data_IF_052900501942
#
_entry.id   IF_052900501942
#
_cell.length_a   1.000
_cell.length_b   1.000
_cell.length_c   1.000
_cell.angle_alpha   90.00
_cell.angle_beta   90.00
_cell.angle_gamma   90.00
#
_symmetry.space_group_name_H-M   'P 1'
#
loop_
_entity.id
_entity.type
_entity.pdbx_description
1 polymer ?
#
# COMPACT_ATOMS: atom_id res chain seq x y z
N UNK A 1 11.59 13.51 6.86
CA UNK A 1 10.43 14.00 5.36
C UNK A 1 10.42 15.55 5.07
N UNK A 2 10.55 15.50 3.46
CA UNK A 2 10.09 16.75 3.42
C UNK A 2 9.21 17.23 2.64
N UNK A 3 8.35 18.25 2.29
CA UNK A 3 7.55 18.08 1.08
C UNK A 3 7.52 17.30 -0.02
N UNK A 4 6.66 16.84 -0.64
CA UNK A 4 6.54 16.12 -1.78
C UNK A 4 5.61 16.76 -2.84
N UNK A 5 6.05 16.47 -3.95
CA UNK A 5 5.47 17.05 -4.79
C UNK A 5 4.55 16.19 -5.73
N UNK A 6 3.50 16.10 -5.81
CA UNK A 6 2.46 15.14 -6.75
C UNK A 6 2.47 15.62 -7.92
N UNK A 7 3.05 14.95 -9.02
CA UNK A 7 3.36 15.51 -10.25
C UNK A 7 2.48 14.77 -11.20
N UNK A 8 2.03 15.31 -12.16
CA UNK A 8 1.34 14.47 -13.60
C UNK A 8 1.82 14.76 -14.45
N UNK A 9 1.99 13.66 -15.07
CA UNK A 9 3.05 13.25 -16.17
C UNK A 9 2.03 13.22 -17.96
N UNK A 10 2.10 13.87 -18.90
CA UNK A 10 1.68 14.54 -20.24
C UNK A 10 2.19 12.84 -20.49
N UNK A 11 1.46 12.01 -20.92
CA UNK A 11 2.15 10.32 -21.57
C UNK A 11 1.92 10.60 -23.11
N UNK A 12 1.13 11.03 -23.25
CA UNK A 12 0.55 11.33 -24.58
C UNK A 12 1.19 12.13 -25.23
N UNK A 13 1.98 13.33 -24.69
CA UNK A 13 2.92 14.43 -25.57
C UNK A 13 4.05 13.40 -25.22
N UNK A 14 4.44 12.95 -24.34
CA UNK A 14 6.10 12.08 -24.15
C UNK A 14 6.11 11.59 -25.38
N UNK A 15 5.32 10.52 -25.58
CA UNK A 15 5.14 9.65 -26.73
C UNK A 15 4.97 9.84 -27.84
N UNK A 16 4.32 10.71 -28.55
CA UNK A 16 4.05 11.69 -29.42
C UNK A 16 5.55 12.33 -30.03
N UNK A 17 5.90 12.98 -28.83
CA UNK A 17 7.66 13.37 -29.08
C UNK A 17 8.54 12.46 -29.23
N UNK A 18 8.65 11.42 -28.03
CA UNK A 18 9.33 10.24 -28.62
C UNK A 18 9.50 9.43 -29.84
N UNK A 19 8.49 9.27 -30.38
CA UNK A 19 8.21 8.56 -31.89
C UNK A 19 8.80 9.59 -32.78
N UNK A 20 8.36 10.74 -32.69
CA UNK A 20 9.21 11.31 -33.90
C UNK A 20 10.08 12.01 -33.59
N UNK A 21 11.68 11.83 -32.59
CA UNK A 21 12.50 12.07 -32.01
C UNK A 21 12.74 13.34 -31.28
N UNK A 22 11.30 14.26 -31.61
CA UNK A 22 11.95 15.41 -30.69
C UNK A 22 11.47 15.66 -29.13
N UNK A 23 12.11 14.71 -28.84
CA UNK A 23 12.01 15.18 -26.28
C UNK A 23 12.66 16.22 -26.55
N UNK A 24 11.84 16.96 -25.17
CA UNK A 24 12.27 17.72 -24.77
C UNK A 24 12.45 17.79 -23.05
N UNK A 25 13.12 18.82 -22.60
CA UNK A 25 13.38 18.69 -20.94
C UNK A 25 11.94 17.65 -20.41
N UNK A 26 12.14 17.10 -18.80
CA UNK A 26 10.74 16.94 -18.70
C UNK A 26 9.69 18.05 -17.59
N UNK A 27 10.22 19.30 -17.77
CA UNK A 27 9.15 20.31 -17.35
C UNK A 27 8.14 20.78 -18.95
N UNK A 28 8.42 19.84 -20.06
CA UNK A 28 7.75 20.02 -20.84
C UNK A 28 6.71 19.20 -21.14
N UNK A 29 6.75 17.96 -20.32
CA UNK A 29 5.48 16.91 -20.47
C UNK A 29 4.85 16.93 -18.30
N UNK A 30 5.72 17.57 -17.54
CA UNK A 30 5.33 17.38 -15.96
C UNK A 30 3.97 18.69 -15.66
N UNK A 31 3.01 18.76 -14.76
CA UNK A 31 2.66 19.42 -14.76
C UNK A 31 2.77 19.09 -12.59
N UNK A 32 3.24 20.26 -11.64
CA UNK A 32 3.01 20.09 -10.21
C UNK A 32 1.02 20.33 -10.13
N UNK A 33 1.11 19.02 -9.80
CA UNK A 33 -0.52 19.30 -9.16
C UNK A 33 -0.55 19.79 -7.84
N UNK A 34 0.32 19.84 -6.79
CA UNK A 34 0.66 20.08 -5.61
C UNK A 34 2.01 20.12 -4.61
N UNK A 35 1.64 20.35 -3.32
CA UNK A 35 2.78 19.97 -3.04
C UNK A 35 2.26 19.47 -1.13
N UNK A 36 2.62 18.66 -0.89
CA UNK A 36 2.19 18.07 0.54
C UNK A 36 2.41 18.94 1.72
N UNK A 37 2.20 19.23 2.71
CA UNK A 37 2.60 19.95 3.62
C UNK A 37 3.40 19.24 4.09
N UNK A 38 4.81 19.76 5.05
CA UNK A 38 6.04 18.69 5.66
C UNK A 38 5.60 17.80 6.54
N UNK A 39 4.98 18.32 7.64
CA UNK A 39 3.90 18.25 8.50
C UNK A 39 3.16 16.47 8.37
N UNK A 40 2.92 16.33 7.38
CA UNK A 40 2.60 14.89 6.49
C UNK A 40 3.22 14.22 6.51
N UNK A 41 4.20 14.31 6.39
CA UNK A 41 5.23 13.64 6.31
C UNK A 41 5.14 12.51 4.52
N UNK A 42 4.88 12.52 3.84
CA UNK A 42 4.05 12.20 2.94
C UNK A 42 4.74 10.87 2.41
N UNK A 43 4.99 9.71 1.50
CA UNK A 43 5.50 8.74 1.45
C UNK A 43 5.09 8.70 -0.16
N UNK A 44 6.11 7.96 -0.75
CA UNK A 44 5.95 8.10 -2.44
C UNK A 44 4.62 6.30 -2.26
N UNK A 45 3.99 5.79 -1.74
CA UNK A 45 3.49 5.24 -1.77
C UNK A 45 1.45 5.60 -2.04
N UNK A 46 1.52 5.49 -2.88
CA UNK A 46 0.49 6.50 -3.53
C UNK A 46 -0.78 5.70 -4.57
N UNK A 47 -1.88 6.26 -4.51
CA UNK A 47 -2.90 5.58 -5.92
C UNK A 47 -3.22 7.00 -6.55
N UNK A 48 -3.60 7.25 -7.45
CA UNK A 48 -5.16 8.02 -8.25
C UNK A 48 -6.16 7.27 -7.88
N UNK A 49 -7.21 8.02 -7.54
CA UNK A 49 -8.37 7.46 -7.34
C UNK A 49 -9.54 6.96 -8.51
N UNK A 50 -10.32 6.28 -8.27
CA UNK A 50 -11.03 6.31 -9.61
C UNK A 50 -12.06 6.95 -10.05
N UNK A 51 -11.63 8.08 -9.33
CA UNK A 51 -12.79 9.55 -10.39
C UNK A 51 -11.65 10.66 -10.45
N UNK A 52 -9.84 10.11 -10.83
CA UNK A 52 -9.21 11.11 -11.41
C UNK A 52 -8.94 11.83 -10.79
N UNK A 53 -9.83 12.54 -9.75
CA UNK A 53 -9.74 13.90 -9.46
C UNK A 53 -8.64 13.80 -7.93
N UNK A 54 -8.74 12.95 -7.39
CA UNK A 54 -7.64 12.87 -6.31
C UNK A 54 -6.46 11.88 -5.95
N UNK A 55 -5.56 11.83 -5.10
CA UNK A 55 -4.69 11.06 -5.25
C UNK A 55 -4.48 10.80 -3.65
N UNK A 56 -4.46 9.43 -3.52
CA UNK A 56 -4.45 9.26 -1.55
C UNK A 56 -2.92 8.80 -1.64
N UNK A 57 -2.25 8.75 -0.50
CA UNK A 57 -0.81 8.75 0.22
C UNK A 57 -0.79 8.73 1.01
N UNK A 58 0.05 7.52 1.50
CA UNK A 58 0.43 7.41 3.00
C UNK A 58 1.47 8.01 3.60
N UNK A 59 0.86 9.15 4.75
CA UNK A 59 1.25 9.49 5.91
C UNK A 59 2.02 9.24 7.24
N UNK A 60 3.13 10.37 6.88
CA UNK A 60 4.19 9.75 8.77
C UNK A 60 3.50 9.52 10.01
N UNK A 61 4.31 8.75 10.76
CA UNK A 61 3.97 8.18 11.83
C UNK A 61 3.44 9.66 12.65
N UNK A 62 4.24 10.78 12.91
CA UNK A 62 3.99 12.03 13.53
C UNK A 62 2.59 12.45 13.36
N UNK A 63 2.57 12.61 11.95
CA UNK A 63 0.85 12.97 11.77
C UNK A 63 -0.42 12.10 11.83
N UNK A 64 -0.09 10.78 12.06
CA UNK A 64 -0.96 9.33 11.75
C UNK A 64 -1.26 9.48 13.33
N UNK A 65 -0.45 9.48 14.45
CA UNK A 65 -0.06 9.65 15.95
C UNK A 65 -1.32 10.51 16.18
N UNK A 66 -1.48 12.02 15.70
CA UNK A 66 -2.75 13.14 15.98
C UNK A 66 -3.80 12.37 15.69
N UNK A 67 -4.23 11.22 14.91
CA UNK A 67 -5.47 11.60 14.54
C UNK A 67 -6.16 9.82 14.59
N UNK A 68 -5.08 9.12 15.23
CA UNK A 68 -4.86 7.78 16.06
C UNK A 68 -6.11 7.82 17.18
N UNK A 69 -6.92 6.89 17.25
CA UNK A 69 -8.09 7.21 18.47
C UNK A 69 -6.85 6.35 19.64
N UNK A 70 -7.20 6.82 20.96
CA UNK A 70 -6.38 7.22 22.16
C UNK A 70 -6.87 5.77 22.46
N UNK A 71 -5.63 5.12 23.04
CA UNK A 71 -5.89 3.16 23.66
C UNK A 71 -5.68 2.19 22.46
N UNK A 72 -5.50 2.78 21.47
CA UNK A 72 -5.27 1.91 20.46
C UNK A 72 -3.95 1.32 20.88
N UNK A 73 -3.65 0.33 20.83
CA UNK A 73 -1.68 -0.64 20.37
C UNK A 73 -1.19 -0.42 19.14
N UNK A 74 -0.54 0.23 19.08
CA UNK A 74 0.80 0.14 18.17
C UNK A 74 0.68 -1.33 17.94
N UNK A 75 1.02 -1.30 16.23
CA UNK A 75 1.29 -2.63 15.87
C UNK A 75 2.94 -2.91 15.87
N UNK A 76 3.56 -3.87 16.67
CA UNK A 76 4.67 -4.02 16.48
C UNK A 76 5.41 -4.72 15.60
N UNK A 77 6.52 -4.18 14.91
CA UNK A 77 7.26 -5.28 13.74
C UNK A 77 6.69 -6.64 13.52
N UNK A 78 6.76 -7.37 12.09
CA UNK A 78 6.21 -8.49 12.28
C UNK A 78 7.18 -9.34 10.75
N UNK A 79 7.43 -10.63 11.49
CA UNK A 79 8.71 -11.32 10.59
C UNK A 79 9.96 -10.69 10.47
N UNK A 80 10.44 -11.90 9.67
CA UNK A 80 11.87 -11.48 9.64
C UNK A 80 12.81 -10.27 9.15
N UNK A 81 12.20 -9.58 8.60
CA UNK A 81 12.39 -8.37 7.75
C UNK A 81 12.40 -7.26 8.89
N UNK A 82 11.35 -7.49 10.45
CA UNK A 82 11.05 -6.43 11.14
C UNK A 82 10.65 -4.63 10.43
N UNK A 83 9.36 -5.32 9.76
CA UNK A 83 8.87 -4.33 9.29
C UNK A 83 7.61 -4.55 9.17
N UNK A 84 6.63 -3.03 9.18
CA UNK A 84 5.40 -3.15 9.39
C UNK A 84 4.59 -2.35 11.05
N UNK A 85 5.50 -1.94 12.00
CA UNK A 85 5.34 -1.00 12.66
C UNK A 85 4.91 0.41 12.60
N UNK A 86 3.78 0.89 13.30
CA UNK A 86 2.92 1.90 13.02
C UNK A 86 3.31 3.09 14.12
N UNK A 87 2.33 3.99 14.45
CA UNK A 87 1.29 4.21 13.58
C UNK A 87 1.29 4.77 12.19
N UNK A 88 0.54 4.59 11.18
CA UNK A 88 0.75 5.39 10.24
C UNK A 88 -0.52 5.89 9.60
N UNK A 89 -0.94 6.34 7.91
CA UNK A 89 -2.05 6.69 8.05
C UNK A 89 -2.32 7.25 5.88
N UNK A 90 -3.61 7.33 6.00
CA UNK A 90 -3.63 8.17 4.83
C UNK A 90 -4.55 9.94 4.16
N UNK A 91 -3.74 9.98 3.38
CA UNK A 91 -4.65 11.47 3.11
C UNK A 91 -4.46 11.32 1.89
N UNK A 92 -5.04 12.48 1.55
CA UNK A 92 -5.19 12.66 -0.05
C UNK A 92 -5.43 14.34 -0.25
N UNK A 93 -4.50 14.46 -1.63
CA UNK A 93 -4.75 15.99 -2.84
C UNK A 93 -5.49 15.93 -4.15
N UNK A 94 -5.80 16.77 -3.98
CA UNK A 94 -7.11 17.03 -5.29
C UNK A 94 -6.77 17.70 -6.15
N UNK A 95 -5.69 16.59 -7.29
CA UNK A 95 -5.22 17.27 -8.46
C UNK A 95 -5.43 18.38 -9.27
N UNK A 96 -6.48 19.07 -9.42
CA UNK A 96 -6.83 20.01 -9.87
C UNK A 96 -6.47 21.49 -8.34
N UNK A 97 -7.40 21.49 -7.49
CA UNK A 97 -7.03 22.21 -6.63
C UNK A 97 -6.49 22.21 -5.61
N UNK A 98 -5.35 21.50 -5.50
CA UNK A 98 -4.50 21.06 -3.92
C UNK A 98 -5.05 20.97 -2.44
N UNK A 99 -6.33 20.94 -3.06
CA UNK A 99 -7.10 20.74 -1.47
C UNK A 99 -6.46 19.35 -0.80
N UNK A 100 -6.50 19.12 0.54
CA UNK A 100 -5.15 17.98 1.17
C UNK A 100 -6.83 17.61 2.03
N UNK A 101 -6.59 16.12 2.43
CA UNK A 101 -7.74 15.60 3.30
C UNK A 101 -7.21 14.84 4.37
N UNK A 102 -7.18 14.53 5.26
CA UNK A 102 -6.98 13.29 5.99
C UNK A 102 -8.35 11.81 5.91
N UNK A 103 -7.68 11.26 6.00
CA UNK A 103 -8.32 10.02 6.22
C UNK A 103 -8.64 9.10 7.18
N UNK A 104 -7.30 8.50 7.29
CA UNK A 104 -7.28 7.19 8.19
C UNK A 104 -5.87 7.37 8.89
N UNK A 105 -6.02 6.86 10.53
CA UNK A 105 -5.14 6.52 11.26
C UNK A 105 -5.18 4.68 11.68
N UNK A 106 -4.49 4.17 11.46
CA UNK A 106 -4.12 2.86 11.35
C UNK A 106 -2.99 2.18 12.29
N UNK A 107 -2.98 1.38 12.89
CA UNK A 107 -1.98 1.16 14.21
C UNK A 107 -0.90 0.70 13.71
N UNK A 108 -0.73 0.37 12.22
CA UNK A 108 0.49 0.15 11.40
C UNK A 108 0.85 0.57 10.46
N UNK A 109 2.10 -0.42 9.93
CA UNK A 109 2.77 0.31 8.61
C UNK A 109 1.23 0.33 7.56
N UNK A 110 1.01 1.41 6.77
CA UNK A 110 0.20 1.41 5.41
C UNK A 110 1.62 0.93 4.07
N UNK A 111 1.01 0.29 3.70
CA UNK A 111 1.94 0.25 1.85
C UNK A 111 0.59 -0.15 0.87
N UNK A 112 1.33 0.17 -0.01
CA UNK A 112 0.29 -0.86 -1.70
C UNK A 112 -0.68 0.27 -1.67
N UNK A 113 -1.51 1.51 -1.43
CA UNK A 113 -2.57 2.10 -1.44
C UNK A 113 -2.89 1.63 -2.77
N UNK A 114 -3.96 1.42 -3.34
CA UNK A 114 -4.74 1.09 -4.23
C UNK A 114 -6.01 2.12 -4.34
N UNK A 115 -6.62 1.94 -5.40
CA UNK A 115 -7.96 2.39 -5.63
C UNK A 115 -8.91 1.38 -6.45
N UNK A 116 -10.38 1.54 -6.09
CA UNK A 116 -11.09 1.24 -6.83
C UNK A 116 -11.62 2.15 -8.05
N UNK A 117 -10.97 1.35 -9.30
CA UNK A 117 -11.23 2.34 -10.15
C UNK A 117 -12.88 2.21 -10.72
N UNK A 118 -13.94 1.68 -9.98
CA UNK A 118 -14.69 1.76 -10.80
C UNK A 118 -16.09 2.51 -9.71
N UNK A 119 -15.41 2.37 -8.61
CA UNK A 119 -16.29 2.97 -7.18
C UNK A 119 -15.07 4.41 -6.66
N UNK A 120 -15.23 5.47 -7.18
CA UNK A 120 -14.92 6.35 -6.58
C UNK A 120 -14.50 6.48 -4.83
N UNK A 121 -13.19 6.37 -4.16
CA UNK A 121 -13.03 7.02 -2.76
C UNK A 121 -13.05 5.82 -2.45
N UNK A 122 -12.82 4.36 -2.56
CA UNK A 122 -12.75 3.69 -2.18
C UNK A 122 -11.36 2.97 -2.10
N UNK A 123 -10.40 2.89 -0.87
CA UNK A 123 -9.44 3.06 -1.04
C UNK A 123 -8.50 1.15 -0.15
N UNK A 124 -7.85 0.72 -1.21
CA UNK A 124 -7.67 -0.25 -0.70
C UNK A 124 -5.83 -0.21 -0.21
N UNK A 125 -5.69 -0.97 0.98
CA UNK A 125 -4.17 -1.04 1.09
C UNK A 125 -3.58 -2.11 2.05
N UNK A 126 -2.77 -2.35 2.25
CA UNK A 126 -2.15 -3.30 2.95
C UNK A 126 -1.08 -2.94 4.34
N UNK A 127 -1.46 -3.52 6.05
CA UNK A 127 -0.05 -3.87 6.60
C UNK A 127 1.03 -4.18 5.92
N UNK A 128 2.27 -3.48 5.79
CA UNK A 128 3.30 -3.71 4.74
C UNK A 128 4.44 -4.11 6.32
N UNK A 129 4.52 -5.06 6.41
CA UNK A 129 5.43 -6.51 7.06
C UNK A 129 6.84 -6.19 5.73
N UNK A 130 6.64 -6.74 4.39
CA UNK A 130 7.66 -7.27 3.75
C UNK A 130 7.09 -8.37 3.67
N UNK A 131 6.20 -9.22 4.05
CA UNK A 131 5.94 -10.64 3.41
C UNK A 131 4.49 -10.74 4.32
N UNK A 132 4.55 -11.80 5.20
CA UNK A 132 2.83 -12.16 5.54
C UNK A 132 2.79 -10.96 6.98
N UNK A 133 1.29 -10.58 7.12
CA UNK A 133 0.64 -9.83 7.97
C UNK A 133 -0.26 -10.72 8.59
N UNK A 134 -0.58 -10.91 9.88
CA UNK A 134 -1.51 -11.06 10.82
C UNK A 134 -3.57 -10.92 9.87
N UNK A 135 -3.04 -9.33 9.57
CA UNK A 135 -4.39 -8.98 8.54
C UNK A 135 -3.56 -8.10 7.46
N UNK A 136 -3.33 -8.55 6.41
CA UNK A 136 -2.46 -7.76 5.51
C UNK A 136 -3.55 -6.76 4.68
N UNK A 137 -4.31 -7.60 4.20
CA UNK A 137 -5.12 -6.47 3.40
C UNK A 137 -6.80 -5.34 4.26
N UNK A 138 -6.78 -4.27 3.67
CA UNK A 138 -7.88 -3.61 4.67
C UNK A 138 -8.30 -2.87 3.19
N UNK A 139 -9.62 -1.97 3.75
CA UNK A 139 -10.73 -0.98 2.33
C UNK A 139 -10.98 -0.01 3.78
N UNK A 140 -11.02 1.07 3.12
CA UNK A 140 -11.53 2.09 3.75
C UNK A 140 -12.44 3.30 2.83
N UNK A 141 -13.64 4.22 3.24
CA UNK A 141 -14.10 5.45 2.21
C UNK A 141 -13.11 5.98 2.33
N UNK A 142 -12.89 6.86 1.49
CA UNK A 142 -12.70 8.32 1.29
C UNK A 142 -12.75 10.21 2.40
N UNK A 143 -14.01 9.29 3.17
CA UNK A 143 -14.45 10.17 4.20
C UNK A 143 -13.96 9.72 5.79
N UNK A 144 -13.32 8.37 5.36
CA UNK A 144 -12.64 7.52 6.18
C UNK A 144 -13.61 6.70 7.19
N UNK A 145 -15.18 6.60 6.68
CA UNK A 145 -15.44 5.35 6.84
C UNK A 145 -15.19 4.22 6.68
N UNK A 146 -15.97 3.11 7.18
CA UNK A 146 -15.93 1.58 6.63
C UNK A 146 -14.50 1.08 6.40
N UNK A 147 -13.75 1.68 7.29
CA UNK A 147 -12.35 0.91 7.28
C UNK A 147 -12.72 -0.35 8.03
N UNK A 148 -12.48 -1.59 7.35
CA UNK A 148 -12.79 -3.05 7.72
C UNK A 148 -11.16 -3.64 6.91
N UNK A 149 -11.19 -5.23 7.57
CA UNK A 149 -10.45 -5.73 6.96
C UNK A 149 -11.01 -6.04 5.20
N UNK A 150 -10.36 -6.40 4.06
CA UNK A 150 -10.91 -6.32 2.78
C UNK A 150 -11.48 -7.62 2.68
N UNK A 151 -10.66 -8.64 3.35
CA UNK A 151 -11.16 -9.97 3.22
C UNK A 151 -10.40 -10.84 5.10
N UNK A 152 -10.81 -11.20 5.36
CA UNK A 152 -10.71 -11.49 7.04
C UNK A 152 -9.61 -13.05 7.07
N UNK A 153 -8.60 -12.79 6.91
CA UNK A 153 -7.25 -14.02 6.63
C UNK A 153 -7.67 -14.85 8.25
N UNK A 154 -7.73 -15.83 7.63
CA UNK A 154 -7.15 -17.26 8.58
C UNK A 154 -5.51 -17.14 8.94
N UNK A 155 -5.60 -17.36 10.16
CA UNK A 155 -4.21 -18.11 10.69
C UNK A 155 -3.20 -18.56 9.55
N UNK A 156 -3.91 -19.38 8.68
CA UNK A 156 -2.96 -20.62 7.70
C UNK A 156 -2.72 -19.91 6.38
N UNK A 157 -3.17 -18.61 6.42
CA UNK A 157 -3.02 -17.88 4.63
C UNK A 157 -2.05 -17.25 4.34
N UNK A 158 -1.20 -17.09 3.35
CA UNK A 158 -0.43 -15.91 3.35
C UNK A 158 -0.72 -15.09 1.89
N UNK A 159 -1.54 -14.17 2.45
CA UNK A 159 -2.22 -13.35 1.54
C UNK A 159 -0.55 -12.59 0.79
N UNK A 160 -0.23 -12.62 -0.71
CA UNK A 160 0.96 -11.46 -1.00
C UNK A 160 0.15 -10.40 -2.16
N UNK A 161 -1.16 -10.55 -2.67
CA UNK A 161 -1.13 -9.83 -3.51
C UNK A 161 -2.82 -9.34 -3.43
N UNK A 162 -2.71 -8.46 -3.82
CA UNK A 162 -4.25 -8.30 -4.13
C UNK A 162 -4.44 -7.02 -5.29
N UNK A 163 -5.56 -7.13 -5.89
CA UNK A 163 -6.00 -6.34 -7.19
C UNK A 163 -7.71 -6.60 -7.23
N UNK A 164 -8.56 -5.02 -6.79
CA UNK A 164 -9.59 -4.64 -7.62
C UNK A 164 -9.77 -5.15 -9.07
N UNK A 165 -10.96 -5.65 -9.31
CA UNK A 165 -10.79 -6.32 -10.87
C UNK A 165 -12.10 -5.94 -11.36
N UNK A 166 -13.43 -5.80 -10.73
CA UNK A 166 -15.09 -5.00 -11.27
C UNK A 166 -15.17 -4.57 -9.78
N UNK A 167 -16.24 -3.60 -9.55
CA UNK A 167 -16.72 -2.83 -8.65
C UNK A 167 -16.76 -3.55 -7.53
N UNK A 168 -17.46 -5.17 -7.36
CA UNK A 168 -17.42 -5.62 -6.48
C UNK A 168 -16.66 -6.49 -6.10
N UNK A 169 -15.42 -6.65 -6.74
CA UNK A 169 -14.78 -8.34 -7.02
C UNK A 169 -13.30 -7.57 -6.45
N UNK A 170 -13.12 -8.79 -5.70
CA UNK A 170 -11.00 -8.23 -5.86
C UNK A 170 -10.32 -9.46 -5.76
N UNK A 171 -9.40 -10.21 -6.58
CA UNK A 171 -8.96 -10.92 -6.70
C UNK A 171 -7.32 -10.99 -5.37
N UNK A 172 -7.24 -12.20 -5.13
CA UNK A 172 -6.03 -12.60 -4.27
C UNK A 172 -5.14 -13.01 -4.24
N UNK A 173 -3.94 -13.02 -4.37
CA UNK A 173 -3.21 -14.23 -4.17
C UNK A 173 -2.70 -14.90 -2.92
N UNK A 174 -3.10 -16.17 -2.85
CA UNK A 174 -2.89 -17.00 -1.67
C UNK A 174 -1.75 -17.96 -2.16
N UNK A 175 -0.61 -17.94 -1.08
CA UNK A 175 0.09 -18.82 -1.34
C UNK A 175 0.17 -19.68 0.13
N UNK A 176 0.65 -21.13 -0.29
CA UNK A 176 0.54 -22.26 0.35
C UNK A 176 1.99 -23.17 0.36
N UNK A 177 2.69 -22.55 0.04
CA UNK A 177 3.82 -22.97 -0.20
C UNK A 177 5.04 -23.85 1.26
N UNK A 178 4.42 -23.83 2.38
CA UNK A 178 4.71 -24.28 3.23
C UNK A 178 4.45 -25.79 3.60
N UNK A 179 4.71 -26.51 4.64
CA UNK A 179 4.61 -27.61 5.25
C UNK A 179 3.62 -27.71 5.64
N UNK A 180 2.16 -28.53 5.68
CA UNK A 180 1.23 -28.68 6.20
C UNK A 180 1.83 -29.29 7.50
N UNK A 181 1.51 -28.97 8.90
CA UNK A 181 2.56 -29.73 10.14
C UNK A 181 2.27 -31.34 10.28
N UNK A 182 2.99 -32.34 9.73
CA UNK A 182 2.80 -34.16 9.77
C UNK A 182 3.18 -33.91 8.29
N UNK A 183 3.11 -33.44 7.05
CA UNK A 183 3.21 -33.58 6.13
C UNK A 183 4.54 -33.61 5.49
N UNK A 184 5.48 -35.04 5.43
CA UNK A 184 7.10 -34.85 5.19
C UNK A 184 6.70 -34.93 3.17
N UNK A 185 7.77 -34.32 2.43
CA UNK A 185 8.32 -34.38 1.56
C UNK A 185 9.78 -34.79 1.19
N UNK A 186 9.80 -35.23 0.49
CA UNK A 186 11.77 -35.68 0.45
C UNK A 186 12.56 -34.85 -0.88
N UNK A 187 11.47 -34.46 -1.76
CA UNK A 187 11.98 -33.74 -2.47
C UNK A 187 11.86 -32.22 -2.52
N UNK A 188 11.66 -31.37 -1.24
CA UNK A 188 11.28 -30.20 -0.90
C UNK A 188 12.65 -29.46 -0.47
N UNK A 189 13.01 -28.23 -1.34
CA UNK A 189 13.84 -27.39 -0.70
C UNK A 189 14.01 -26.54 0.20
N UNK A 190 15.09 -26.74 0.73
CA UNK A 190 14.95 -25.97 2.24
C UNK A 190 14.84 -24.03 1.99
N UNK A 191 14.07 -23.94 2.68
CA UNK A 191 14.14 -22.24 3.28
C UNK A 191 15.49 -21.74 3.44
N UNK A 192 15.32 -20.23 2.55
CA UNK A 192 16.46 -19.76 3.39
C UNK A 192 16.30 -18.35 3.20
N UNK A 193 17.42 -17.63 4.74
CA UNK A 193 17.14 -15.85 4.36
C UNK A 193 16.83 -15.17 3.76
N UNK A 194 15.90 -13.46 3.97
CA UNK A 194 15.46 -12.99 3.31
C UNK A 194 16.02 -12.75 2.11
N UNK A 195 16.90 -12.93 1.94
CA UNK A 195 18.19 -12.81 0.78
C UNK A 195 18.60 -14.02 -0.01
N UNK A 196 17.97 -14.90 0.47
CA UNK A 196 18.56 -16.52 -0.27
C UNK A 196 17.31 -16.84 -1.21
N UNK A 197 17.61 -17.66 -1.94
CA UNK A 197 17.18 -18.44 -3.04
C UNK A 197 15.89 -18.68 -2.90
N UNK A 198 15.00 -19.51 -1.84
CA UNK A 198 13.72 -19.33 -1.18
C UNK A 198 13.10 -18.85 -0.07
N UNK A 199 13.46 -17.33 -0.21
CA UNK A 199 12.73 -16.61 1.24
C UNK A 199 11.28 -17.18 1.28
N UNK A 200 10.80 -17.02 2.77
CA UNK A 200 9.63 -17.17 3.07
C UNK A 200 8.58 -18.64 3.59
N UNK A 201 9.48 -19.46 3.54
CA UNK A 201 9.81 -20.89 3.96
C UNK A 201 9.53 -21.04 5.34
N UNK A 202 10.46 -20.40 5.72
CA UNK A 202 10.97 -20.07 7.44
C UNK A 202 9.69 -20.08 8.49
N UNK A 203 10.10 -20.72 9.95
CA UNK A 203 8.64 -20.30 10.69
C UNK A 203 9.00 -18.86 11.54
N UNK A 204 10.21 -18.23 10.82
CA UNK A 204 9.96 -16.55 11.82
C UNK A 204 8.79 -15.91 10.76
N UNK A 205 8.42 -16.65 9.67
CA UNK A 205 7.70 -15.06 8.99
C UNK A 205 6.04 -15.88 9.47
N UNK A 206 5.55 -16.47 10.70
CA UNK A 206 4.14 -17.26 10.72
C UNK A 206 4.14 -18.25 10.65
N UNK A 207 2.71 -19.14 11.08
CA UNK A 207 2.52 -20.00 11.01
C UNK A 207 2.29 -20.62 9.97
N UNK A 208 1.93 -20.09 8.68
CA UNK A 208 1.33 -20.36 7.66
C UNK A 208 2.22 -19.55 6.58
N UNK A 209 2.17 -20.05 5.61
CA UNK A 209 3.08 -19.70 3.93
C UNK A 209 2.69 -20.96 2.65
#
# INVERSE_FOLDING_TARGET
>A
TGAIEVVEINLEKLFSDSESGTLKPAAAYERICGITPPEMQAGGDMALDGGEEWVWFRVGKEEASKHLPGGVEIAKPFGPRNMGAGPAGIAGMNIHTGEIKYVVSVPFQVGHIQSNPWMPGQIVFCWETGGKAPQRTWIVNADGSGLRPLYPESEYEWITHEAVISPDEVALAILGHRPIPGVEGESRPEGTDVKGANPGQETAWGPSG
#
